data_IF_580728523213
#
_entry.id   IF_580728523213
#
_cell.length_a   1.000
_cell.length_b   1.000
_cell.length_c   1.000
_cell.angle_alpha   90.00
_cell.angle_beta   90.00
_cell.angle_gamma   90.00
#
_symmetry.space_group_name_H-M   'P 1'
#
loop_
_entity.id
_entity.type
_entity.pdbx_description
1 polymer ?
#
# COMPACT_ATOMS: atom_id res chain seq x y z
N UNK A 1 -38.94 -24.14 25.01
CA UNK A 1 -38.70 -23.27 23.52
C UNK A 1 -39.75 -21.84 23.89
N UNK A 2 -41.36 -22.93 24.31
CA UNK A 2 -42.37 -21.24 24.47
C UNK A 2 -42.23 -20.78 25.86
N UNK A 3 -41.98 -20.84 27.04
CA UNK A 3 -41.39 -20.18 28.01
C UNK A 3 -40.27 -19.03 27.76
N UNK A 4 -39.17 -19.26 26.77
CA UNK A 4 -38.41 -18.52 26.25
C UNK A 4 -39.49 -17.03 25.38
N UNK A 5 -39.59 -17.78 24.23
CA UNK A 5 -40.34 -16.69 23.70
C UNK A 5 -41.80 -15.95 24.67
N UNK A 6 -42.11 -16.58 25.54
CA UNK A 6 -43.30 -15.50 26.34
C UNK A 6 -42.51 -14.73 27.14
N UNK A 7 -41.07 -14.99 28.02
CA UNK A 7 -40.25 -14.03 28.64
C UNK A 7 -40.03 -12.51 27.37
N UNK A 8 -39.42 -13.16 26.15
CA UNK A 8 -39.32 -12.05 25.09
C UNK A 8 -40.30 -10.96 25.07
N UNK A 9 -41.45 -11.89 24.89
CA UNK A 9 -42.59 -10.70 24.34
C UNK A 9 -43.57 -10.95 25.30
N UNK A 10 -43.21 -10.60 26.77
CA UNK A 10 -44.05 -10.50 28.01
C UNK A 10 -43.04 -8.68 28.22
N UNK A 11 -44.11 -8.09 29.11
CA UNK A 11 -43.17 -6.69 29.82
C UNK A 11 -41.91 -6.95 30.53
N UNK A 12 -41.74 -7.98 31.07
CA UNK A 12 -40.35 -8.36 31.66
C UNK A 12 -39.35 -7.96 30.72
N UNK A 13 -39.57 -8.94 29.37
CA UNK A 13 -38.50 -9.09 28.26
C UNK A 13 -38.51 -7.56 27.91
N UNK A 14 -39.45 -6.73 27.73
CA UNK A 14 -39.13 -5.64 27.12
C UNK A 14 -38.35 -4.86 27.98
N UNK A 15 -38.36 -4.65 29.39
CA UNK A 15 -37.73 -4.15 30.30
C UNK A 15 -36.41 -4.81 30.29
N UNK A 16 -35.89 -5.73 30.54
CA UNK A 16 -34.57 -6.31 30.21
C UNK A 16 -33.98 -5.94 28.46
N UNK A 17 -34.66 -5.86 27.44
CA UNK A 17 -33.99 -5.42 26.28
C UNK A 17 -33.55 -3.97 26.28
N UNK A 18 -34.50 -2.94 27.03
CA UNK A 18 -34.36 -1.75 27.45
C UNK A 18 -33.18 -1.37 28.25
N UNK A 19 -33.27 -2.36 29.58
CA UNK A 19 -31.81 -2.31 30.20
C UNK A 19 -30.57 -2.51 29.43
N UNK A 20 -30.43 -3.71 28.73
CA UNK A 20 -29.32 -3.68 27.60
C UNK A 20 -29.34 -3.18 26.80
N UNK A 21 -30.44 -2.42 26.21
CA UNK A 21 -29.81 -1.92 24.64
C UNK A 21 -29.33 -0.05 25.09
N UNK A 22 -29.77 0.06 26.23
CA UNK A 22 -29.43 1.23 27.25
C UNK A 22 -27.88 1.69 27.18
N UNK A 23 -27.14 0.78 27.88
CA UNK A 23 -25.40 0.86 27.73
C UNK A 23 -25.01 0.94 26.32
N UNK A 24 -25.52 0.59 25.45
CA UNK A 24 -25.16 0.18 23.72
C UNK A 24 -25.69 1.82 23.00
N UNK A 25 -26.79 2.55 23.42
CA UNK A 25 -26.95 3.20 22.88
C UNK A 25 -26.50 4.96 23.75
N UNK A 26 -25.53 4.37 24.98
CA UNK A 26 -24.87 5.49 25.47
C UNK A 26 -23.29 5.79 25.01
N UNK A 27 -22.59 4.05 24.54
CA UNK A 27 -21.42 4.11 24.08
C UNK A 27 -21.07 4.23 22.53
N UNK A 28 -22.93 4.57 21.78
CA UNK A 28 -23.04 4.92 20.64
C UNK A 28 -21.96 3.33 19.55
N UNK A 29 -22.67 3.62 18.89
CA UNK A 29 -22.14 2.79 17.24
C UNK A 29 -20.72 3.11 16.74
N UNK A 30 -20.52 4.96 16.81
CA UNK A 30 -19.25 5.46 17.06
C UNK A 30 -18.31 5.15 17.34
N UNK A 31 -17.95 4.42 18.60
CA UNK A 31 -17.02 3.77 19.36
C UNK A 31 -16.55 2.49 18.44
N UNK A 32 -17.43 1.74 17.47
CA UNK A 32 -17.32 0.53 17.12
C UNK A 32 -16.56 1.18 15.51
N UNK A 33 -16.81 2.25 14.96
CA UNK A 33 -16.48 2.70 13.87
C UNK A 33 -14.96 3.19 14.11
N UNK A 34 -14.82 4.35 14.67
CA UNK A 34 -13.43 5.11 15.51
C UNK A 34 -12.09 4.50 15.56
N UNK A 35 -12.15 3.05 16.01
CA UNK A 35 -11.08 2.04 16.59
C UNK A 35 -9.99 2.34 15.13
N UNK A 36 -10.17 3.05 14.21
CA UNK A 36 -9.81 2.42 12.91
C UNK A 36 -8.68 3.46 12.80
N UNK A 37 -8.51 5.15 13.20
CA UNK A 37 -8.17 6.18 12.59
C UNK A 37 -6.43 7.04 13.35
N UNK A 38 -6.60 6.66 14.37
CA UNK A 38 -5.80 7.14 15.54
C UNK A 38 -4.63 6.04 15.78
N UNK A 39 -5.13 5.11 15.97
CA UNK A 39 -3.87 3.49 16.86
C UNK A 39 -2.96 2.88 15.60
N UNK A 40 -3.55 3.47 14.03
CA UNK A 40 -2.69 2.27 13.22
C UNK A 40 -2.07 3.54 12.37
N UNK A 41 -1.34 4.08 13.04
CA UNK A 41 -1.14 5.57 12.00
C UNK A 41 0.28 5.53 13.02
N UNK A 42 1.42 4.98 11.67
CA UNK A 42 3.31 5.01 12.12
C UNK A 42 3.58 6.37 11.99
N UNK A 43 3.49 6.95 11.21
CA UNK A 43 3.99 8.61 10.24
C UNK A 43 3.24 9.37 9.71
N UNK A 44 2.90 10.40 9.84
CA UNK A 44 2.42 11.27 9.05
C UNK A 44 3.21 12.36 8.27
N UNK A 45 3.19 12.46 6.75
CA UNK A 45 3.93 13.16 5.55
C UNK A 45 3.09 14.26 5.11
N UNK A 46 3.09 15.85 5.14
CA UNK A 46 2.45 16.25 4.64
C UNK A 46 0.53 16.21 4.98
N UNK A 47 0.65 15.48 6.14
CA UNK A 47 -0.80 15.32 5.79
C UNK A 47 -1.42 13.58 5.76
N UNK A 48 -0.53 13.09 4.69
CA UNK A 48 -0.95 12.22 4.05
C UNK A 48 -0.04 10.76 5.32
N UNK A 49 -0.86 9.85 6.21
CA UNK A 49 -0.59 8.83 6.58
C UNK A 49 -0.19 7.47 6.49
N UNK A 50 0.99 7.31 7.04
CA UNK A 50 1.59 5.51 7.23
C UNK A 50 0.84 5.22 7.65
N UNK A 51 0.27 4.11 7.66
CA UNK A 51 -0.17 3.06 8.86
C UNK A 51 1.40 2.46 9.18
N UNK A 52 0.66 1.67 10.80
CA UNK A 52 1.81 0.77 11.35
C UNK A 52 1.98 -0.75 10.54
N UNK A 53 0.97 -1.20 9.77
CA UNK A 53 0.84 -2.25 8.64
C UNK A 53 1.44 -2.17 7.57
N UNK A 54 1.62 -1.12 7.03
CA UNK A 54 2.80 -0.76 5.82
C UNK A 54 3.71 -0.89 6.50
N UNK A 55 4.43 -0.18 7.60
CA UNK A 55 5.68 0.33 8.14
C UNK A 55 5.78 -1.93 8.30
N UNK A 56 4.77 -1.89 9.23
CA UNK A 56 5.43 -3.50 9.20
C UNK A 56 5.88 -4.57 8.39
N UNK A 57 4.85 -4.54 7.18
CA UNK A 57 5.01 -5.30 6.02
C UNK A 57 6.29 -4.77 4.87
N UNK A 58 6.74 -3.63 5.04
CA UNK A 58 7.89 -3.38 4.63
C UNK A 58 9.31 -3.83 5.24
N UNK A 59 8.90 -4.12 6.51
CA UNK A 59 10.15 -4.31 7.80
C UNK A 59 10.41 -5.64 7.32
N UNK A 60 9.11 -6.08 7.39
CA UNK A 60 8.84 -7.94 7.02
C UNK A 60 9.76 -8.27 5.86
N UNK A 61 9.43 -7.58 4.73
CA UNK A 61 9.78 -8.16 3.66
C UNK A 61 11.51 -7.53 3.36
N UNK A 62 11.97 -6.39 3.73
CA UNK A 62 13.33 -6.23 4.72
C UNK A 62 14.13 -7.08 4.88
N UNK A 63 13.32 -7.57 6.30
CA UNK A 63 14.10 -8.71 6.94
C UNK A 63 13.97 -9.91 6.44
N UNK A 64 13.08 -10.10 5.57
CA UNK A 64 13.16 -11.26 4.32
C UNK A 64 14.61 -11.49 3.23
N UNK A 65 14.34 -10.26 2.63
CA UNK A 65 15.84 -9.79 1.94
C UNK A 65 16.97 -9.86 2.51
N UNK A 66 17.25 -9.77 3.75
CA UNK A 66 18.49 -9.43 4.90
C UNK A 66 18.76 -11.05 4.97
N UNK A 67 17.98 -11.76 5.68
CA UNK A 67 17.86 -13.21 5.55
C UNK A 67 18.46 -13.95 4.58
N UNK A 68 18.05 -13.69 3.29
CA UNK A 68 18.57 -14.54 2.25
C UNK A 68 20.40 -13.97 2.35
N UNK A 69 20.35 -12.60 2.53
CA UNK A 69 22.24 -12.44 2.68
C UNK A 69 23.01 -13.03 3.50
N UNK A 70 22.22 -13.82 4.43
CA UNK A 70 22.84 -14.29 6.17
C UNK A 70 23.28 -15.77 6.14
N UNK A 71 22.27 -16.52 4.98
CA UNK A 71 22.10 -17.36 5.06
C UNK A 71 20.85 -18.14 5.99
N UNK A 72 19.94 -17.02 6.47
CA UNK A 72 18.77 -17.14 7.57
C UNK A 72 19.34 -17.13 8.81
N UNK A 73 20.59 -16.46 9.24
CA UNK A 73 20.84 -16.32 10.57
C UNK A 73 20.32 -14.96 11.40
N UNK A 74 19.37 -15.13 12.15
CA UNK A 74 18.75 -13.95 12.25
C UNK A 74 19.79 -13.18 13.70
N UNK A 75 20.58 -13.37 13.84
CA UNK A 75 21.60 -12.66 14.79
C UNK A 75 22.63 -11.95 14.25
N UNK A 76 22.57 -12.00 12.56
CA UNK A 76 23.15 -11.39 12.15
C UNK A 76 22.44 -10.31 11.67
N UNK A 77 21.20 -10.00 12.07
CA UNK A 77 20.19 -8.54 11.62
C UNK A 77 20.35 -7.62 12.60
N UNK A 78 20.48 -6.33 11.98
CA UNK A 78 19.95 -5.32 12.96
C UNK A 78 18.63 -5.11 12.84
N UNK A 79 17.46 -5.34 13.62
CA UNK A 79 16.43 -4.88 13.34
C UNK A 79 15.75 -3.38 13.61
N UNK A 80 16.61 -2.68 14.66
CA UNK A 80 16.41 -1.05 14.10
C UNK A 80 16.41 -0.64 12.82
N UNK A 81 17.83 -1.29 12.31
CA UNK A 81 17.87 -0.58 11.02
C UNK A 81 17.10 -0.97 10.09
N UNK A 82 16.62 -2.18 10.18
CA UNK A 82 15.48 -2.44 9.03
C UNK A 82 14.13 -2.07 9.02
N UNK A 83 13.74 -1.28 10.45
CA UNK A 83 12.69 -0.95 10.97
C UNK A 83 12.54 0.71 10.33
N UNK A 84 14.12 1.39 11.01
CA UNK A 84 14.21 2.83 10.02
C UNK A 84 14.19 2.89 8.80
N UNK A 85 15.10 2.02 8.28
CA UNK A 85 15.28 1.62 6.39
C UNK A 85 13.77 1.57 6.09
N UNK A 86 12.72 0.92 7.23
CA UNK A 86 11.49 0.44 6.43
C UNK A 86 10.52 2.24 5.96
N UNK A 87 10.46 2.41 7.52
CA UNK A 87 10.18 3.95 7.56
C UNK A 87 10.86 4.82 6.45
N UNK A 88 11.59 5.05 6.37
CA UNK A 88 12.40 6.49 5.78
C UNK A 88 11.78 5.83 4.33
N UNK A 89 12.40 4.73 3.85
CA UNK A 89 11.69 4.43 2.33
C UNK A 89 10.09 4.16 2.25
N UNK A 90 8.86 4.47 3.05
CA UNK A 90 7.73 4.92 3.10
C UNK A 90 7.84 6.08 2.77
N UNK A 91 8.67 7.18 4.21
CA UNK A 91 8.46 8.57 4.01
C UNK A 91 9.17 9.05 2.64
N UNK A 92 10.00 8.47 2.02
CA UNK A 92 10.68 8.69 0.78
C UNK A 92 9.50 8.31 -0.27
N UNK A 93 9.06 7.28 -0.20
CA UNK A 93 7.80 7.36 -1.74
C UNK A 93 6.51 7.82 -1.08
N UNK A 94 6.01 8.36 0.35
CA UNK A 94 5.16 9.48 0.35
C UNK A 94 5.34 11.00 -0.31
N UNK A 95 6.75 10.93 -0.18
CA UNK A 95 6.94 12.37 -1.01
C UNK A 95 7.29 13.14 -1.92
N UNK A 96 7.22 11.60 -2.99
CA UNK A 96 7.48 11.28 -3.85
C UNK A 96 6.24 11.31 -5.06
N UNK A 97 5.34 10.48 -4.19
CA UNK A 97 4.24 10.26 -4.69
C UNK A 97 3.23 11.73 -4.57
N UNK A 98 3.60 12.57 -3.33
CA UNK A 98 2.79 13.92 -3.33
C UNK A 98 3.51 14.78 -4.23
N UNK A 99 4.67 14.55 -4.89
CA UNK A 99 5.28 15.54 -5.99
C UNK A 99 5.08 15.05 -7.41
N UNK A 100 4.71 13.73 -7.88
CA UNK A 100 3.71 13.26 -8.75
C UNK A 100 2.64 13.97 -9.24
N UNK A 101 1.37 13.84 -7.58
CA UNK A 101 0.22 14.48 -8.26
C UNK A 101 0.22 15.75 -7.90
N UNK A 102 1.35 16.96 -7.87
CA UNK A 102 1.69 17.76 -7.93
C UNK A 102 2.03 18.43 -9.41
N UNK A 103 3.27 17.58 -10.12
CA UNK A 103 2.83 17.74 -11.29
C UNK A 103 2.21 17.13 -11.92
N UNK A 104 0.75 16.24 -11.66
CA UNK A 104 -0.09 15.86 -12.59
C UNK A 104 0.32 14.52 -13.36
N UNK A 105 1.17 14.22 -12.93
CA UNK A 105 1.18 13.17 -13.10
C UNK A 105 0.99 11.64 -12.80
N UNK A 106 -0.36 11.35 -13.64
CA UNK A 106 -1.23 10.14 -13.29
C UNK A 106 -1.91 9.19 -14.27
N UNK A 107 -1.94 8.39 -13.81
CA UNK A 107 -2.85 7.49 -15.26
C UNK A 107 -4.58 7.99 -14.93
N UNK A 108 -4.87 8.02 -15.45
CA UNK A 108 -6.40 7.65 -16.03
C UNK A 108 -7.18 5.99 -15.62
N UNK A 109 -8.04 5.50 -15.04
CA UNK A 109 -8.66 4.59 -15.01
C UNK A 109 -8.52 3.97 -16.17
N UNK A 110 -9.19 4.16 -17.18
CA UNK A 110 -9.18 3.77 -18.45
C UNK A 110 -7.52 3.27 -18.79
N UNK A 111 -7.13 4.67 -19.06
CA UNK A 111 -5.58 3.99 -19.27
C UNK A 111 -4.83 2.65 -18.06
N UNK A 112 -5.52 2.66 -17.23
CA UNK A 112 -4.96 1.39 -16.09
C UNK A 112 -5.59 0.29 -16.85
N UNK A 113 -6.87 0.27 -17.31
CA UNK A 113 -7.42 -0.89 -17.63
C UNK A 113 -6.89 -1.53 -18.66
N UNK A 114 -6.82 -0.21 -19.82
CA UNK A 114 -6.00 -0.68 -20.68
C UNK A 114 -5.07 -1.49 -20.98
N UNK A 115 -4.15 -0.74 -20.17
CA UNK A 115 -2.56 -1.58 -19.58
C UNK A 115 -2.64 -3.04 -18.87
N UNK A 116 -3.94 -3.20 -17.92
CA UNK A 116 -4.06 -4.51 -17.50
C UNK A 116 -4.98 -5.31 -18.72
N UNK A 117 -5.63 -4.96 -19.77
CA UNK A 117 -6.19 -6.19 -20.45
C UNK A 117 -5.01 -5.91 -21.86
N UNK A 118 -4.19 -5.55 -21.90
CA UNK A 118 -3.33 -5.71 -22.87
C UNK A 118 -2.15 -6.65 -22.86
N UNK A 119 -1.96 -7.23 -20.93
CA UNK A 119 -1.16 -8.18 -20.46
C UNK A 119 -1.70 -9.47 -20.58
N UNK A 120 -0.88 -10.18 -21.60
CA UNK A 120 -0.80 -11.66 -21.91
C UNK A 120 -1.15 -12.74 -20.81
N UNK A 121 -0.57 -12.78 -19.63
CA UNK A 121 -1.57 -13.48 -18.42
C UNK A 121 -2.58 -12.98 -18.17
N UNK A 122 -3.68 -11.79 -18.93
CA UNK A 122 -5.02 -11.80 -19.01
C UNK A 122 -5.55 -12.07 -19.90
N UNK A 123 -5.39 -12.66 -20.66
CA UNK A 123 -6.33 -12.88 -22.35
C UNK A 123 -6.15 -14.39 -22.67
N UNK A 124 -7.07 -14.48 -23.11
CA UNK A 124 -7.64 -15.51 -23.71
C UNK A 124 -7.97 -15.56 -24.85
N UNK A 125 -7.18 -16.09 -26.22
CA UNK A 125 -7.60 -16.35 -27.68
C UNK A 125 -7.24 -14.78 -28.11
N UNK A 126 -6.13 -13.82 -27.36
CA UNK A 126 -5.89 -12.72 -27.59
C UNK A 126 -6.89 -11.49 -27.01
N UNK A 127 -7.94 -11.75 -26.49
CA UNK A 127 -8.74 -10.93 -25.92
C UNK A 127 -8.84 -10.85 -23.91
N UNK A 128 -8.89 -9.77 -23.54
CA UNK A 128 -8.69 -10.11 -22.26
C UNK A 128 -10.46 -10.62 -21.71
N UNK A 129 -10.09 -11.96 -20.55
CA UNK A 129 -10.65 -12.87 -19.74
C UNK A 129 -10.57 -12.18 -18.52
N UNK A 130 -11.84 -11.78 -18.34
CA UNK A 130 -12.02 -11.19 -16.94
C UNK A 130 -12.49 -12.47 -15.77
N UNK A 131 -12.58 -13.74 -16.31
CA UNK A 131 -11.86 -15.08 -15.41
C UNK A 131 -10.82 -15.59 -14.80
N UNK A 132 -9.26 -15.21 -15.96
CA UNK A 132 -7.74 -15.04 -15.54
C UNK A 132 -7.92 -14.02 -14.88
N UNK A 133 -8.32 -12.66 -14.92
CA UNK A 133 -8.16 -11.58 -13.83
C UNK A 133 -8.47 -11.46 -12.57
N UNK A 134 -9.87 -12.22 -12.77
CA UNK A 134 -10.17 -12.71 -11.29
C UNK A 134 -9.77 -13.59 -10.46
N UNK A 135 -9.70 -14.90 -11.46
CA UNK A 135 -8.92 -15.81 -10.85
C UNK A 135 -7.47 -15.01 -10.09
N UNK A 136 -6.79 -13.77 -10.96
CA UNK A 136 -5.47 -13.75 -10.56
C UNK A 136 -6.06 -12.95 -9.02
N UNK A 137 -6.74 -12.27 -9.13
CA UNK A 137 -7.17 -11.15 -8.04
C UNK A 137 -7.40 -11.84 -6.74
N UNK A 138 -8.08 -13.01 -6.72
CA UNK A 138 -8.41 -14.10 -5.48
C UNK A 138 -7.24 -14.72 -5.09
N UNK A 139 -6.58 -14.96 -6.19
CA UNK A 139 -4.82 -16.04 -5.84
C UNK A 139 -4.06 -14.92 -4.93
N UNK A 140 -3.85 -13.93 -5.67
CA UNK A 140 -2.90 -12.77 -4.77
C UNK A 140 -3.87 -11.91 -3.23
N UNK A 141 -5.14 -11.99 -3.04
CA UNK A 141 -6.05 -11.62 -2.05
C UNK A 141 -6.04 -9.98 -2.38
N UNK A 142 -6.07 -9.67 -3.83
CA UNK A 142 -6.17 -8.05 -3.88
C UNK A 142 -7.81 -7.88 -4.15
N UNK A 143 -7.97 -7.15 -4.52
CA UNK A 143 -9.33 -6.00 -5.04
C UNK A 143 -8.68 -5.15 -6.11
N UNK A 144 -9.69 -5.18 -7.58
CA UNK A 144 -9.25 -4.22 -8.64
C UNK A 144 -8.84 -2.94 -7.81
N UNK A 145 -9.78 -2.33 -7.19
CA UNK A 145 -9.44 -0.73 -6.89
C UNK A 145 -7.98 -1.00 -6.56
N UNK A 146 -7.86 -1.91 -5.35
CA UNK A 146 -6.70 -1.92 -5.06
C UNK A 146 -5.32 -1.91 -5.90
N UNK A 147 -5.13 -3.16 -7.17
CA UNK A 147 -4.50 -3.30 -8.44
C UNK A 147 -4.30 -1.91 -8.69
N UNK A 148 -5.31 -1.61 -9.31
CA UNK A 148 -5.32 -0.16 -9.74
C UNK A 148 -4.66 1.37 -9.38
N UNK A 149 -5.20 0.99 -7.97
CA UNK A 149 -4.30 2.06 -7.30
C UNK A 149 -2.83 2.26 -6.93
N UNK A 150 -2.51 0.63 -6.72
CA UNK A 150 -1.12 0.20 -6.78
C UNK A 150 -0.30 0.10 -8.42
N UNK A 151 -0.95 0.46 -9.31
CA UNK A 151 -0.53 0.35 -10.57
C UNK A 151 -0.35 2.05 -11.21
N UNK A 152 -1.33 2.78 -10.18
CA UNK A 152 -1.17 4.35 -10.97
C UNK A 152 -0.05 4.86 -9.57
N UNK A 153 0.08 4.69 -8.69
CA UNK A 153 1.32 4.81 -7.78
C UNK A 153 2.78 4.13 -8.63
N UNK A 154 2.78 3.06 -9.03
CA UNK A 154 3.88 2.50 -9.27
C UNK A 154 4.35 3.36 -10.92
N UNK A 155 3.33 3.64 -11.46
CA UNK A 155 3.52 4.04 -12.94
C UNK A 155 4.03 5.71 -12.78
N UNK A 156 3.64 6.51 -11.75
CA UNK A 156 3.35 7.76 -11.00
C UNK A 156 5.24 7.95 -10.93
N UNK A 157 5.97 6.88 -9.81
CA UNK A 157 7.05 6.81 -9.19
C UNK A 157 7.68 6.85 -10.22
N UNK A 158 7.19 5.29 -11.47
CA UNK A 158 8.32 5.01 -12.82
C UNK A 158 8.97 6.30 -13.59
N UNK A 159 7.86 6.88 -13.86
CA UNK A 159 7.87 8.08 -14.90
C UNK A 159 8.76 9.33 -13.81
N UNK A 160 8.58 9.39 -12.31
CA UNK A 160 8.93 10.57 -12.08
C UNK A 160 10.77 10.27 -11.94
N UNK A 161 10.98 9.26 -11.73
CA UNK A 161 12.61 8.27 -11.88
C UNK A 161 13.08 8.56 -13.24
N UNK A 162 12.14 8.58 -14.69
CA UNK A 162 12.93 8.08 -15.60
C UNK A 162 13.31 9.27 -15.95
N UNK A 163 11.93 10.65 -15.37
CA UNK A 163 12.32 12.15 -15.66
C UNK A 163 13.77 12.93 -15.31
N UNK A 164 14.08 11.87 -13.90
CA UNK A 164 15.91 12.31 -13.61
C UNK A 164 16.86 11.82 -13.86
N UNK A 165 16.38 10.25 -14.56
CA UNK A 165 17.67 10.25 -15.64
C UNK A 165 17.46 10.53 -16.51
N UNK A 166 16.37 11.17 -17.29
CA UNK A 166 16.58 12.18 -18.77
C UNK A 166 17.44 13.28 -18.22
N UNK A 167 17.53 13.85 -17.37
CA UNK A 167 18.17 15.22 -16.29
C UNK A 167 19.56 14.67 -15.98
N UNK A 168 20.17 13.66 -16.64
CA UNK A 168 21.37 13.97 -16.37
C UNK A 168 22.47 14.93 -16.58
N UNK A 169 22.98 15.87 -15.54
CA UNK A 169 23.74 16.72 -15.83
C UNK A 169 24.89 16.20 -16.00
N UNK A 170 25.02 16.59 -17.01
CA UNK A 170 26.78 16.16 -17.36
C UNK A 170 27.35 16.99 -17.69
N UNK A 171 27.98 18.02 -16.95
CA UNK A 171 28.97 19.08 -17.45
C UNK A 171 29.96 18.88 -18.36
N UNK A 172 29.03 19.79 -19.72
CA UNK A 172 30.34 19.34 -20.32
C UNK A 172 31.71 19.33 -20.29
N UNK A 173 32.18 20.04 -19.11
CA UNK A 173 33.68 19.82 -18.12
C UNK A 173 33.96 18.42 -17.86
N UNK A 174 32.91 17.58 -17.29
CA UNK A 174 32.91 15.81 -16.84
C UNK A 174 33.08 15.29 -17.88
N UNK A 175 32.77 15.79 -19.04
CA UNK A 175 32.80 15.01 -20.79
C UNK A 175 34.22 15.46 -20.82
N UNK A 176 34.90 16.14 -20.98
CA UNK A 176 36.23 16.78 -21.04
C UNK A 176 37.13 16.19 -20.15
N UNK A 177 37.18 16.53 -18.77
CA UNK A 177 37.74 15.00 -18.35
C UNK A 177 37.91 13.60 -18.49
N UNK A 178 36.79 13.28 -18.52
CA UNK A 178 36.62 11.45 -19.08
C UNK A 178 37.29 11.22 -20.69
N UNK A 179 37.23 12.60 -21.54
CA UNK A 179 37.64 12.03 -22.65
C UNK A 179 39.37 12.32 -22.75
N UNK A 180 39.73 13.56 -21.96
CA UNK A 180 41.41 13.31 -21.52
C UNK A 180 42.27 12.14 -21.18
N UNK A 181 41.17 11.28 -19.77
CA UNK A 181 41.35 10.54 -19.40
C UNK A 181 41.54 9.28 -20.20
N UNK A 182 40.72 8.88 -21.15
CA UNK A 182 40.71 7.98 -22.58
C UNK A 182 42.24 7.87 -23.43
N UNK A 183 41.89 9.23 -23.61
CA UNK A 183 43.37 9.69 -24.89
C UNK A 183 44.78 9.49 -24.07
N UNK A 184 44.86 9.39 -23.05
CA UNK A 184 45.87 8.81 -22.24
C UNK A 184 46.27 7.28 -21.87
N UNK A 185 45.24 6.40 -22.86
CA UNK A 185 46.02 4.63 -22.85
C UNK A 185 46.35 4.76 -24.18
#
# INVERSE_FOLDING_TARGET
MESFRKVIKGWLGKVLLVLFLTPLALVGIEGYFSGGQSEDTAQTVNGQQISKRELDNLTNSLKEQYLAYTNGDETLLNQNYIQNKAQDTLVARTLLLQQAEKLGISLSDAQIEQMIAQQPNFQQDGKFSETLYANYLQSVGMTNQALVANLRQDHALKMLSASFTDYALVSPSDIQQIANLQTQQ
#
